data_IF_738734885207
#
_entry.id   IF_738734885207
#
_cell.length_a   1.000
_cell.length_b   1.000
_cell.length_c   1.000
_cell.angle_alpha   90.00
_cell.angle_beta   90.00
_cell.angle_gamma   90.00
#
_symmetry.space_group_name_H-M   'P 1'
#
loop_
_entity.id
_entity.type
_entity.pdbx_description
1 polymer ?
#
# COMPACT_ATOMS: atom_id res chain seq x y z
N UNK A 1 -2.91 35.24 87.61
CA UNK A 1 -3.75 35.75 86.60
C UNK A 1 -3.09 34.45 85.71
N UNK A 2 -3.95 33.62 85.65
CA UNK A 2 -3.04 32.22 84.56
C UNK A 2 -4.23 32.30 83.24
N UNK A 3 -2.98 32.95 82.09
CA UNK A 3 -3.00 32.93 81.00
C UNK A 3 -3.25 31.45 80.16
N UNK A 4 -4.81 31.68 79.98
CA UNK A 4 -5.20 29.71 78.95
C UNK A 4 -4.71 30.04 77.69
N UNK A 5 -3.58 29.22 76.98
CA UNK A 5 -3.34 29.27 75.61
C UNK A 5 -4.26 28.41 75.14
N UNK A 6 -4.58 28.59 73.95
CA UNK A 6 -5.51 27.93 72.74
C UNK A 6 -4.98 27.98 71.49
N UNK A 7 -4.32 26.31 71.30
CA UNK A 7 -3.82 25.83 69.82
C UNK A 7 -5.12 26.17 68.74
N UNK A 8 -4.88 26.96 68.00
CA UNK A 8 -5.82 26.64 66.83
C UNK A 8 -5.66 25.86 65.78
N UNK A 9 -5.93 24.82 65.73
CA UNK A 9 -5.70 23.66 64.30
C UNK A 9 -6.13 23.98 63.49
N UNK A 10 -5.37 24.61 62.18
CA UNK A 10 -5.64 24.75 60.87
C UNK A 10 -5.44 23.49 60.02
N UNK A 11 -6.50 23.13 59.55
CA UNK A 11 -7.03 21.83 58.89
C UNK A 11 -6.51 22.34 57.46
N UNK A 12 -5.87 21.89 56.63
CA UNK A 12 -5.78 22.14 55.73
C UNK A 12 -6.00 21.34 54.68
N UNK A 13 -6.70 22.04 53.79
CA UNK A 13 -7.65 20.85 52.95
C UNK A 13 -7.02 20.64 51.20
N UNK A 14 -6.18 19.23 51.30
CA UNK A 14 -5.84 18.83 50.08
C UNK A 14 -6.81 19.00 49.35
N UNK A 15 -7.00 19.85 48.39
CA UNK A 15 -7.74 19.50 46.93
C UNK A 15 -6.86 18.62 45.39
N UNK A 16 -7.19 17.48 45.93
CA UNK A 16 -6.57 16.77 45.04
C UNK A 16 -7.35 16.77 43.53
N UNK A 17 -6.90 17.29 42.65
CA UNK A 17 -7.33 17.81 41.19
C UNK A 17 -6.88 16.18 40.47
N UNK A 18 -7.54 15.52 40.13
CA UNK A 18 -7.51 14.28 39.65
C UNK A 18 -7.79 15.26 38.16
N UNK A 19 -6.07 14.72 37.71
CA UNK A 19 -6.07 15.02 36.33
C UNK A 19 -6.43 13.73 35.21
N UNK A 20 -7.80 13.68 34.75
CA UNK A 20 -8.57 12.74 33.87
C UNK A 20 -7.43 12.44 33.14
N UNK A 21 -6.58 11.14 32.87
CA UNK A 21 -5.92 11.20 31.01
C UNK A 21 -6.78 11.25 30.20
N UNK A 22 -6.41 12.12 29.60
CA UNK A 22 -7.10 11.80 27.49
C UNK A 22 -7.28 10.45 27.63
N UNK A 23 -8.68 10.35 26.86
CA UNK A 23 -8.55 8.92 26.72
C UNK A 23 -8.26 8.71 25.21
N UNK A 24 -7.27 7.33 25.67
CA UNK A 24 -6.13 6.78 24.14
C UNK A 24 -6.80 6.49 23.33
N UNK A 25 -7.18 7.94 21.66
CA UNK A 25 -7.51 7.73 20.58
C UNK A 25 -6.68 6.40 20.29
N UNK A 26 -7.86 5.02 19.47
CA UNK A 26 -7.27 4.62 18.26
C UNK A 26 -6.51 4.70 17.81
N UNK A 27 -4.97 3.87 18.04
CA UNK A 27 -3.91 4.75 17.03
C UNK A 27 -4.48 4.23 15.57
N UNK A 28 -4.08 5.13 14.52
CA UNK A 28 -4.19 5.25 13.31
C UNK A 28 -3.64 3.97 12.73
N UNK A 29 -4.55 3.69 11.65
CA UNK A 29 -4.29 2.36 10.56
C UNK A 29 -3.03 2.93 9.63
N UNK A 30 -2.04 1.85 9.63
CA UNK A 30 -1.03 1.96 8.24
C UNK A 30 -1.73 2.24 6.85
N UNK A 31 -0.91 3.30 6.20
CA UNK A 31 -1.23 3.90 5.27
C UNK A 31 -0.71 3.18 3.82
N UNK A 32 -1.52 2.29 2.98
CA UNK A 32 -1.28 1.62 1.76
C UNK A 32 -2.07 2.39 0.71
N UNK A 33 -0.73 2.88 -0.21
CA UNK A 33 -1.63 3.06 -1.97
C UNK A 33 -1.58 2.13 -2.61
N UNK A 34 -2.19 1.67 -3.48
CA UNK A 34 -2.15 0.68 -4.43
C UNK A 34 -2.51 1.34 -5.81
N UNK A 35 -1.37 1.24 -6.44
CA UNK A 35 -1.00 1.73 -7.59
C UNK A 35 -1.61 0.46 -8.72
N UNK A 36 -2.51 0.55 -9.99
CA UNK A 36 -2.92 -0.62 -10.63
C UNK A 36 -3.64 0.27 -11.83
N UNK A 37 -3.03 -1.11 -13.00
CA UNK A 37 -4.05 -0.75 -13.92
C UNK A 37 -5.30 -1.80 -13.92
N UNK A 38 -5.65 -2.35 -15.46
CA UNK A 38 -6.96 -2.67 -15.76
C UNK A 38 -6.96 -3.71 -14.65
N UNK A 39 -5.86 -4.69 -14.51
CA UNK A 39 -6.40 -5.78 -14.22
C UNK A 39 -6.27 -5.67 -12.36
N UNK A 40 -5.70 -4.57 -11.91
CA UNK A 40 -5.92 -4.15 -10.23
C UNK A 40 -7.56 -3.92 -9.88
N UNK A 41 -8.29 -3.69 -11.17
CA UNK A 41 -9.70 -2.74 -11.16
C UNK A 41 -10.55 -4.17 -10.07
N UNK A 42 -10.05 -5.18 -10.48
CA UNK A 42 -10.69 -6.50 -9.60
C UNK A 42 -10.90 -5.97 -7.74
N UNK A 43 -10.12 -5.27 -7.58
CA UNK A 43 -10.12 -4.63 -5.79
C UNK A 43 -11.26 -3.54 -5.82
N UNK A 44 -11.99 -3.00 -6.64
CA UNK A 44 -12.51 -1.97 -6.51
C UNK A 44 -14.11 -2.51 -7.04
N UNK A 45 -14.18 -3.35 -7.67
CA UNK A 45 -15.37 -3.48 -7.86
C UNK A 45 -15.53 -5.04 -7.36
N UNK A 46 -15.11 -5.72 -6.83
CA UNK A 46 -15.72 -6.73 -5.88
C UNK A 46 -15.32 -6.44 -4.48
N UNK A 47 -16.43 -5.76 -3.40
CA UNK A 47 -16.45 -5.78 -2.44
C UNK A 47 -16.09 -6.92 -1.57
N UNK A 48 -15.40 -7.86 -1.85
CA UNK A 48 -14.73 -9.20 -0.82
C UNK A 48 -13.09 -9.08 -1.31
N UNK A 49 -12.61 -8.50 -2.36
CA UNK A 49 -11.23 -8.19 -2.54
C UNK A 49 -11.06 -6.65 -1.25
N UNK A 50 -12.14 -6.04 -1.84
CA UNK A 50 -12.03 -4.69 -1.53
C UNK A 50 -11.82 -4.57 0.43
N UNK A 51 -12.88 -5.61 0.60
CA UNK A 51 -12.80 -5.90 2.51
C UNK A 51 -11.53 -6.60 2.86
N UNK A 52 -11.09 -7.81 2.10
CA UNK A 52 -9.74 -8.48 2.60
C UNK A 52 -8.46 -7.35 2.72
N UNK A 53 -7.95 -6.23 1.65
CA UNK A 53 -7.48 -5.53 1.52
C UNK A 53 -7.45 -4.44 2.44
N UNK A 54 -8.51 -4.18 2.90
CA UNK A 54 -9.00 -2.48 4.08
C UNK A 54 -8.82 -3.14 5.30
N UNK A 55 -9.13 -4.61 5.61
CA UNK A 55 -8.93 -5.37 6.58
C UNK A 55 -7.31 -4.67 7.29
N UNK A 56 -7.63 -3.97 8.52
CA UNK A 56 -6.39 -3.38 9.16
C UNK A 56 -5.65 -2.24 8.76
N UNK A 57 -6.04 -1.83 7.36
CA UNK A 57 -5.43 -1.15 6.76
C UNK A 57 -6.29 0.42 6.06
N UNK A 58 -5.64 1.26 5.89
CA UNK A 58 -6.16 2.52 5.40
C UNK A 58 -5.64 2.39 4.17
N UNK A 59 -6.57 2.15 3.18
CA UNK A 59 -5.97 1.93 1.47
C UNK A 59 -6.34 3.27 0.29
N UNK A 60 -6.13 3.41 -0.19
CA UNK A 60 -5.87 4.33 -0.98
C UNK A 60 -5.79 3.28 -2.44
N UNK A 61 -7.01 3.16 -3.11
CA UNK A 61 -6.86 3.05 -4.65
C UNK A 61 -6.78 4.22 -5.66
N UNK A 62 -5.55 4.30 -6.75
CA UNK A 62 -5.66 4.74 -7.25
C UNK A 62 -5.47 3.92 -8.50
N UNK A 63 -6.23 3.40 -8.73
CA UNK A 63 -6.21 2.56 -10.23
C UNK A 63 -7.02 3.33 -11.37
N UNK A 64 -6.36 2.64 -12.46
CA UNK A 64 -7.00 3.05 -14.02
C UNK A 64 -6.56 2.26 -15.48
N UNK A 65 -7.98 2.13 -15.84
CA UNK A 65 -7.73 1.57 -17.16
C UNK A 65 -6.71 1.98 -17.83
N UNK A 66 -6.29 0.63 -18.70
CA UNK A 66 -4.73 1.17 -19.37
C UNK A 66 -3.57 1.80 -19.01
N UNK A 67 -3.46 2.38 -17.31
CA UNK A 67 -2.28 2.43 -16.53
C UNK A 67 -1.25 2.06 -16.97
N UNK A 68 -0.41 3.04 -17.14
CA UNK A 68 0.99 2.81 -17.48
C UNK A 68 2.42 3.14 -16.34
N UNK A 69 3.09 2.60 -16.71
CA UNK A 69 4.41 3.35 -15.24
C UNK A 69 5.02 4.58 -15.13
N UNK A 70 5.42 5.25 -16.64
CA UNK A 70 5.95 6.34 -17.05
C UNK A 70 5.33 7.05 -17.90
N UNK A 71 4.65 6.74 -18.68
CA UNK A 71 3.83 7.32 -19.82
C UNK A 71 2.29 7.33 -19.62
N UNK A 72 1.72 8.30 -20.13
CA UNK A 72 -0.13 8.39 -19.95
C UNK A 72 -0.51 6.92 -20.77
N UNK A 73 -1.67 6.47 -20.13
CA UNK A 73 -2.59 5.29 -20.01
C UNK A 73 -2.64 5.48 -21.54
N UNK A 74 -3.17 4.27 -22.47
CA UNK A 74 -3.69 4.20 -24.09
C UNK A 74 -5.05 4.26 -24.19
N UNK A 75 -6.10 5.18 -23.51
CA UNK A 75 -6.98 5.52 -23.89
C UNK A 75 -6.95 6.92 -23.67
N UNK A 76 -8.57 7.21 -24.01
CA UNK A 76 -8.91 8.46 -24.04
C UNK A 76 -10.01 9.49 -23.42
N UNK A 77 -9.36 9.85 -22.68
CA UNK A 77 -8.69 10.71 -21.97
C UNK A 77 -7.24 9.55 -21.57
N UNK A 78 -6.24 10.36 -21.63
CA UNK A 78 -5.27 9.42 -21.31
C UNK A 78 -5.16 9.66 -19.54
N UNK A 79 -5.16 8.45 -18.84
CA UNK A 79 -4.92 8.74 -17.36
C UNK A 79 -3.51 8.74 -17.30
N UNK A 80 -3.21 9.79 -16.02
CA UNK A 80 -1.74 9.86 -15.40
C UNK A 80 -0.96 8.56 -15.33
N UNK A 81 0.36 8.27 -15.57
CA UNK A 81 0.98 7.24 -14.94
C UNK A 81 1.18 7.31 -13.77
N UNK A 82 1.87 5.83 -13.04
CA UNK A 82 2.17 5.85 -12.15
C UNK A 82 3.29 6.71 -11.32
N UNK A 83 4.34 7.05 -12.02
CA UNK A 83 4.81 8.29 -12.26
C UNK A 83 4.46 9.76 -11.70
N UNK A 84 3.70 10.19 -12.72
CA UNK A 84 2.84 11.79 -12.62
C UNK A 84 2.43 11.60 -11.20
N UNK A 85 1.33 10.44 -11.07
CA UNK A 85 0.41 10.26 -9.82
C UNK A 85 1.34 10.09 -8.43
N UNK A 86 2.06 9.39 -8.42
CA UNK A 86 3.58 10.03 -7.21
C UNK A 86 3.56 11.09 -6.72
N UNK A 87 4.06 12.23 -8.16
CA UNK A 87 4.52 13.29 -8.01
C UNK A 87 3.22 14.41 -7.96
N UNK A 88 1.96 14.05 -8.30
CA UNK A 88 0.85 14.94 -7.39
C UNK A 88 0.03 14.33 -6.36
N UNK A 89 0.22 13.46 -5.81
CA UNK A 89 0.24 13.00 -4.68
C UNK A 89 1.37 13.55 -3.19
N UNK A 90 2.43 13.50 -3.67
CA UNK A 90 3.62 13.77 -2.76
C UNK A 90 3.50 13.01 -1.78
N UNK A 91 3.53 13.63 -0.58
CA UNK A 91 3.64 12.85 0.74
C UNK A 91 2.20 12.13 0.71
N UNK A 92 1.38 12.20 0.24
CA UNK A 92 -0.20 11.86 0.88
C UNK A 92 0.03 10.39 0.22
N UNK A 93 0.65 10.25 -0.81
CA UNK A 93 1.34 8.44 -1.19
C UNK A 93 1.26 7.37 -0.18
N UNK A 94 1.43 7.89 1.72
CA UNK A 94 2.14 6.97 1.93
C UNK A 94 3.28 6.19 2.38
N UNK A 95 3.65 5.86 3.40
CA UNK A 95 4.87 4.88 3.41
C UNK A 95 4.86 3.46 3.15
N UNK A 96 4.15 3.07 2.22
CA UNK A 96 3.69 1.62 1.92
C UNK A 96 3.01 1.70 0.46
N UNK A 97 3.21 1.22 -0.61
CA UNK A 97 3.30 1.50 -2.04
C UNK A 97 2.66 0.25 -2.13
N UNK A 98 1.82 -0.66 -3.27
CA UNK A 98 1.53 -1.42 -3.86
C UNK A 98 1.33 -1.23 -5.35
N UNK A 99 2.44 -1.86 -6.31
CA UNK A 99 2.16 -1.56 -7.48
C UNK A 99 1.69 -2.83 -8.59
N UNK A 100 0.90 -2.65 -9.20
CA UNK A 100 0.45 -3.77 -10.20
C UNK A 100 -0.20 -2.73 -11.71
N UNK A 101 1.08 -2.56 -12.08
CA UNK A 101 1.23 -2.13 -13.54
C UNK A 101 2.18 -2.59 -14.58
N UNK A 102 2.06 -2.44 -15.44
CA UNK A 102 2.99 -3.13 -16.80
C UNK A 102 2.40 -3.96 -17.87
N UNK A 103 0.64 -4.02 -17.76
CA UNK A 103 0.72 -5.44 -18.83
C UNK A 103 0.17 -4.42 -19.87
N UNK A 104 0.50 -2.82 -19.91
CA UNK A 104 0.18 -1.86 -21.29
C UNK A 104 2.02 -1.02 -21.21
N UNK A 105 2.48 -1.79 -20.73
CA UNK A 105 4.22 -0.81 -20.68
C UNK A 105 5.29 -1.83 -22.05
N UNK A 106 5.77 -1.12 -22.45
CA UNK A 106 7.03 -1.35 -23.40
C UNK A 106 7.97 -1.77 -22.43
N UNK A 107 8.64 -3.01 -22.32
CA UNK A 107 9.53 -3.78 -21.93
C UNK A 107 10.61 -2.98 -21.85
N UNK A 108 11.37 -2.48 -23.12
CA UNK A 108 12.69 -2.16 -23.00
C UNK A 108 12.58 -0.83 -22.72
N UNK A 109 11.59 0.27 -22.47
CA UNK A 109 11.49 1.29 -21.27
C UNK A 109 11.18 1.06 -19.57
N UNK A 110 10.37 0.06 -19.47
CA UNK A 110 10.30 -0.52 -18.25
C UNK A 110 11.40 -0.61 -17.02
N UNK A 111 12.23 -0.75 -17.57
CA UNK A 111 13.76 -0.97 -16.21
C UNK A 111 14.24 0.78 -15.77
N UNK A 112 14.02 1.09 -16.83
CA UNK A 112 14.19 2.68 -16.79
C UNK A 112 13.50 3.72 -15.72
N UNK A 113 11.80 2.93 -16.50
CA UNK A 113 10.45 3.11 -14.98
C UNK A 113 10.69 3.33 -14.28
N UNK A 114 10.76 1.56 -13.73
CA UNK A 114 11.06 1.54 -12.29
C UNK A 114 12.01 1.88 -11.43
N UNK A 115 13.49 2.16 -11.95
CA UNK A 115 14.28 3.33 -11.40
C UNK A 115 13.46 4.62 -11.12
N UNK A 116 12.93 5.23 -11.97
CA UNK A 116 12.42 6.30 -12.11
C UNK A 116 11.14 6.65 -11.10
N UNK A 117 10.17 5.55 -11.13
CA UNK A 117 9.01 6.04 -10.09
C UNK A 117 10.07 5.27 -8.72
N UNK A 118 10.74 4.05 -8.38
CA UNK A 118 11.10 4.31 -6.80
C UNK A 118 12.01 5.10 -6.35
N UNK A 119 12.62 6.22 -7.08
CA UNK A 119 13.49 7.12 -6.94
C UNK A 119 12.58 8.54 -6.28
N UNK A 120 11.13 8.62 -7.06
CA UNK A 120 10.40 9.03 -6.91
C UNK A 120 9.37 9.09 -5.48
N UNK A 121 8.80 7.73 -5.80
CA UNK A 121 8.20 7.52 -4.01
C UNK A 121 9.24 7.50 -2.88
N UNK A 122 10.69 7.61 -3.25
CA UNK A 122 11.55 7.19 -1.84
C UNK A 122 11.65 8.98 -1.46
N UNK A 123 11.65 9.78 -2.53
CA UNK A 123 11.95 11.19 -2.37
C UNK A 123 10.65 11.54 -1.24
N UNK A 124 9.20 11.07 -1.77
CA UNK A 124 8.27 11.04 -1.30
C UNK A 124 8.00 10.81 0.62
N UNK A 125 8.94 9.79 0.89
CA UNK A 125 8.68 9.06 2.55
C UNK A 125 8.27 7.94 2.35
N UNK A 126 8.31 7.50 1.01
CA UNK A 126 7.71 5.65 0.62
C UNK A 126 9.07 5.02 1.25
N UNK A 127 8.59 4.19 2.10
CA UNK A 127 9.32 2.86 3.21
C UNK A 127 9.29 1.84 2.35
N UNK A 128 8.15 1.14 1.94
CA UNK A 128 8.24 0.15 1.48
C UNK A 128 7.36 0.03 -0.13
N UNK A 129 7.79 -0.96 -0.88
CA UNK A 129 7.02 -1.30 -2.40
C UNK A 129 7.02 -1.99 -2.62
N UNK A 130 5.60 -2.61 -2.29
CA UNK A 130 5.46 -4.20 -3.18
C UNK A 130 5.01 -4.00 -4.25
N UNK A 131 5.97 -4.63 -5.36
CA UNK A 131 5.88 -4.57 -7.01
C UNK A 131 5.48 -6.11 -7.01
N UNK A 132 4.55 -6.45 -7.55
CA UNK A 132 3.49 -7.49 -8.35
C UNK A 132 4.39 -8.18 -9.51
N UNK A 133 4.59 -8.96 -10.25
CA UNK A 133 4.77 -9.58 -11.41
C UNK A 133 3.59 -9.59 -11.85
N UNK A 134 3.56 -9.44 -13.48
CA UNK A 134 2.81 -9.44 -14.29
C UNK A 134 2.33 -11.65 -14.72
N UNK A 135 1.33 -11.61 -15.01
CA UNK A 135 0.73 -13.30 -15.40
C UNK A 135 1.11 -13.30 -16.54
N UNK A 136 2.38 -13.99 -16.84
CA UNK A 136 3.15 -13.95 -18.45
C UNK A 136 2.64 -14.97 -19.06
N UNK A 137 1.03 -14.30 -20.16
CA UNK A 137 0.98 -15.50 -20.74
C UNK A 137 1.68 -15.03 -22.24
N UNK A 138 2.60 -14.47 -22.50
CA UNK A 138 3.10 -13.95 -23.43
C UNK A 138 4.38 -13.37 -23.38
N UNK A 139 5.76 -13.57 -23.96
CA UNK A 139 7.16 -12.90 -23.71
C UNK A 139 7.11 -11.50 -23.82
N UNK A 140 6.47 -10.69 -24.01
CA UNK A 140 6.61 -9.22 -23.56
C UNK A 140 6.49 -9.34 -21.53
N UNK A 141 5.43 -9.97 -21.43
CA UNK A 141 5.23 -10.09 -19.57
C UNK A 141 6.29 -10.77 -18.75
N UNK A 142 7.01 -11.38 -19.53
CA UNK A 142 7.86 -12.30 -19.26
C UNK A 142 9.40 -11.37 -18.98
N UNK A 143 9.17 -10.33 -20.07
CA UNK A 143 10.48 -9.65 -20.27
C UNK A 143 10.59 -8.63 -18.86
N UNK A 144 9.05 -8.53 -18.81
CA UNK A 144 9.08 -7.19 -17.64
C UNK A 144 9.04 -7.66 -16.49
N UNK A 145 8.18 -9.30 -16.02
CA UNK A 145 8.67 -9.71 -14.96
C UNK A 145 10.09 -9.91 -14.63
N UNK A 146 11.39 -10.14 -15.23
CA UNK A 146 12.37 -10.25 -15.10
C UNK A 146 13.15 -8.69 -15.10
N UNK A 147 12.79 -7.84 -15.40
CA UNK A 147 13.02 -6.19 -15.12
C UNK A 147 12.30 -6.24 -13.76
N UNK A 148 11.76 -6.18 -13.12
CA UNK A 148 10.66 -6.55 -11.74
C UNK A 148 11.68 -7.17 -10.88
N UNK A 149 12.02 -8.31 -11.89
CA UNK A 149 12.93 -9.16 -10.05
C UNK A 149 14.19 -8.16 -9.98
N UNK A 150 15.23 -8.32 -11.40
CA UNK A 150 16.56 -7.16 -11.52
C UNK A 150 15.91 -6.05 -10.66
N UNK A 151 15.13 -5.35 -10.59
CA UNK A 151 14.79 -4.17 -9.71
C UNK A 151 14.69 -4.41 -8.44
N UNK A 152 14.28 -5.44 -7.83
CA UNK A 152 14.46 -5.59 -6.52
C UNK A 152 16.15 -6.07 -5.78
N UNK A 153 16.67 -6.26 -6.35
CA UNK A 153 17.83 -6.71 -6.60
C UNK A 153 18.56 -5.12 -6.29
N UNK A 154 18.81 -4.07 -6.65
CA UNK A 154 19.17 -2.91 -6.97
C UNK A 154 18.48 -1.93 -5.48
N UNK A 155 17.16 -2.30 -5.42
CA UNK A 155 16.60 -1.39 -4.75
C UNK A 155 16.08 -2.27 -3.29
N UNK A 156 17.00 -2.91 -2.73
CA UNK A 156 17.08 -3.92 -1.67
C UNK A 156 16.54 -2.98 -0.32
N UNK A 157 15.89 -3.53 0.72
CA UNK A 157 15.05 -2.61 1.63
C UNK A 157 14.08 -1.54 1.27
N UNK A 158 14.19 -1.24 0.18
CA UNK A 158 12.85 -0.76 -0.18
C UNK A 158 11.73 -1.38 -1.13
N UNK A 159 12.13 -2.03 -1.94
CA UNK A 159 11.27 -2.87 -2.68
C UNK A 159 11.19 -4.83 -2.67
N UNK A 160 10.22 -5.26 -2.92
CA UNK A 160 9.65 -6.19 -2.28
C UNK A 160 8.81 -7.28 -3.72
N UNK A 161 9.10 -7.88 -4.27
CA UNK A 161 8.24 -8.24 -5.20
C UNK A 161 7.48 -9.92 -4.71
N UNK A 162 6.36 -8.87 -4.99
CA UNK A 162 5.33 -10.08 -5.20
C UNK A 162 5.15 -10.78 -6.22
N UNK A 163 5.67 -12.20 -6.05
CA UNK A 163 5.61 -12.70 -7.85
C UNK A 163 4.26 -13.64 -8.44
N UNK A 164 3.37 -12.85 -8.41
CA UNK A 164 1.49 -13.54 -8.61
C UNK A 164 1.66 -14.05 -9.84
N UNK A 165 2.89 -14.23 -11.20
CA UNK A 165 2.83 -14.98 -11.92
C UNK A 165 3.36 -16.68 -11.52
N UNK A 166 4.10 -17.02 -10.75
CA UNK A 166 4.47 -17.74 -10.01
C UNK A 166 3.14 -18.32 -9.17
N UNK A 167 2.07 -17.59 -8.20
CA UNK A 167 1.72 -18.19 -7.16
C UNK A 167 0.11 -17.89 -7.96
N UNK A 168 -0.17 -18.10 -9.26
CA UNK A 168 -1.04 -18.33 -10.27
C UNK A 168 -1.26 -18.55 -11.13
N UNK A 169 0.20 -19.86 -11.09
CA UNK A 169 0.44 -20.78 -12.03
C UNK A 169 -0.80 -21.73 -11.75
N UNK A 170 -1.17 -22.58 -12.42
CA UNK A 170 -2.01 -23.78 -12.30
C UNK A 170 -3.70 -23.14 -11.86
N UNK A 171 -3.85 -22.30 -12.12
CA UNK A 171 -5.36 -21.25 -11.16
C UNK A 171 -5.57 -20.74 -12.60
N UNK A 172 -6.24 -21.37 -13.77
CA UNK A 172 -6.67 -21.06 -14.82
C UNK A 172 -8.24 -19.93 -14.21
N UNK A 173 -8.68 -20.68 -13.81
CA UNK A 173 -10.04 -19.97 -13.27
C UNK A 173 -10.46 -18.48 -12.13
N UNK A 174 -9.02 -18.26 -11.83
CA UNK A 174 -8.61 -16.61 -11.40
C UNK A 174 -8.92 -16.21 -12.51
N UNK A 175 -8.95 -15.83 -14.13
CA UNK A 175 -8.96 -15.14 -15.04
C UNK A 175 -10.04 -15.46 -15.74
N UNK A 176 -10.12 -14.07 -16.30
CA UNK A 176 -11.13 -14.19 -17.92
C UNK A 176 -10.60 -14.70 -18.77
N UNK A 177 -11.43 -15.10 -19.70
CA UNK A 177 -10.29 -15.69 -21.38
C UNK A 177 -9.69 -15.39 -22.10
N UNK A 178 -9.02 -13.83 -21.27
CA UNK A 178 -7.78 -13.94 -21.89
C UNK A 178 -7.21 -14.04 -21.44
N UNK A 179 -6.56 -14.66 -19.90
CA UNK A 179 -6.07 -14.76 -18.92
C UNK A 179 -5.00 -14.01 -18.32
N UNK A 180 -5.36 -12.86 -18.61
CA UNK A 180 -5.28 -11.70 -17.28
C UNK A 180 -5.64 -10.83 -16.60
N UNK A 181 -6.86 -10.49 -17.21
CA UNK A 181 -8.10 -9.87 -16.33
C UNK A 181 -8.56 -10.73 -15.33
N UNK A 182 -8.57 -10.42 -13.91
CA UNK A 182 -9.27 -11.21 -13.17
C UNK A 182 -10.67 -11.38 -12.94
N UNK A 183 -11.11 -12.87 -12.54
CA UNK A 183 -12.53 -13.19 -12.85
C UNK A 183 -12.48 -12.37 -11.13
N UNK A 184 -13.81 -12.53 -10.57
CA UNK A 184 -14.15 -12.55 -9.03
C UNK A 184 -13.38 -13.24 -8.13
N UNK A 185 -13.36 -14.31 -8.11
CA UNK A 185 -12.53 -15.27 -7.84
C UNK A 185 -10.91 -14.89 -7.68
N UNK A 186 -10.29 -14.74 -9.04
CA UNK A 186 -8.85 -13.82 -9.14
C UNK A 186 -9.06 -12.50 -8.44
N UNK A 187 -9.88 -12.01 -8.05
CA UNK A 187 -9.44 -10.73 -7.54
C UNK A 187 -9.38 -10.69 -6.19
N UNK A 188 -9.83 -11.76 -5.55
CA UNK A 188 -10.50 -12.23 -4.26
C UNK A 188 -8.77 -13.20 -3.59
N UNK A 189 -7.83 -13.54 -4.81
CA UNK A 189 -7.32 -14.16 -4.34
C UNK A 189 -6.02 -14.00 -4.40
N UNK A 190 -5.99 -12.55 -5.65
CA UNK A 190 -4.86 -11.43 -5.17
C UNK A 190 -4.97 -10.86 -4.31
N UNK A 191 -5.96 -10.40 -3.97
CA UNK A 191 -6.22 -9.60 -2.50
C UNK A 191 -5.65 -9.84 -1.00
N UNK A 192 -5.95 -11.19 -1.08
CA UNK A 192 -5.22 -12.40 -0.23
C UNK A 192 -3.89 -12.20 -0.21
N UNK A 193 -3.43 -12.12 -1.50
CA UNK A 193 -1.83 -12.22 -1.56
C UNK A 193 -1.16 -11.34 -1.01
N UNK A 194 -1.61 -10.00 -1.26
CA UNK A 194 -1.00 -8.97 -0.73
C UNK A 194 -1.49 -8.37 0.34
N UNK A 195 -2.50 -8.89 1.27
CA UNK A 195 -3.10 -8.62 2.54
C UNK A 195 -1.94 -9.56 3.40
N UNK A 196 -1.84 -10.82 2.72
CA UNK A 196 -0.77 -11.81 3.77
C UNK A 196 0.40 -10.80 3.61
N UNK A 197 0.72 -10.74 3.31
CA UNK A 197 2.71 -10.34 2.58
C UNK A 197 2.70 -8.64 3.53
N UNK A 198 1.73 -8.04 3.28
CA UNK A 198 1.57 -6.98 4.55
C UNK A 198 1.27 -7.31 5.37
N UNK A 199 0.76 -8.65 6.17
CA UNK A 199 0.56 -8.55 7.68
C UNK A 199 2.34 -8.96 7.92
N UNK A 200 2.61 -10.07 6.92
CA UNK A 200 4.19 -10.41 7.19
C UNK A 200 5.07 -9.91 7.11
N UNK A 201 5.06 -8.59 6.50
CA UNK A 201 6.17 -7.21 7.09
C UNK A 201 5.57 -6.88 8.27
N UNK A 202 4.89 -6.77 8.44
CA UNK A 202 4.40 -5.88 9.49
C UNK A 202 3.74 -4.45 8.95
N UNK A 203 3.05 -4.36 8.23
CA UNK A 203 3.20 -3.29 7.49
C UNK A 203 1.21 -3.41 7.71
N UNK A 204 0.52 -4.20 8.22
CA UNK A 204 -0.52 -4.04 8.35
C UNK A 204 -1.23 -4.14 9.57
N UNK A 205 -2.30 -3.40 10.54
CA UNK A 205 -2.77 -3.01 11.42
C UNK A 205 -2.10 -1.52 11.70
N UNK A 206 -2.92 -1.25 13.22
CA UNK A 206 -1.73 0.07 14.19
C UNK A 206 -0.59 0.66 13.67
N UNK A 207 -0.45 1.85 13.14
CA UNK A 207 0.80 2.77 13.32
C UNK A 207 1.47 2.21 14.47
N UNK A 208 3.01 1.69 14.46
CA UNK A 208 3.31 1.87 15.57
C UNK A 208 3.71 2.80 16.50
N UNK A 209 4.09 3.28 17.31
CA UNK A 209 4.83 4.73 18.63
C UNK A 209 6.26 5.35 18.12
N UNK A 210 6.20 6.07 18.11
CA UNK A 210 7.41 6.58 17.31
C UNK A 210 8.75 5.69 18.55
N UNK A 211 9.48 5.59 18.12
CA UNK A 211 10.79 4.92 18.85
C UNK A 211 11.31 5.71 19.72
#
# INVERSE_FOLDING_TARGET
MRRLFVPSLAVALCCSVAYAAPAAGKAPLQHVTIFGDSVAAAFTWDPRARTVLTEGNRVTFDLSPCGRLTEPGCITPPPPSVFKKVELLGRRVGPTVVVLVGYNDDPHIYRAGIDKVLRAMQRRGVEHVLWLTLRAVNKQYLLINQVIHGASARWRGLMTVLDWNSFSRGHAGWFASDGIHLSALGGVQLAIYVHRTLKRMGLNGPVPPPA
#
